data_IF_891402336912
#
_entry.id   IF_891402336912
#
_cell.length_a   1.000
_cell.length_b   1.000
_cell.length_c   1.000
_cell.angle_alpha   90.00
_cell.angle_beta   90.00
_cell.angle_gamma   90.00
#
_symmetry.space_group_name_H-M   'P 1'
#
loop_
_entity.id
_entity.type
_entity.pdbx_description
1 polymer ?
#
# COMPACT_ATOMS: atom_id res chain seq x y z
N UNK A 1 8.93 15.68 -4.47
CA UNK A 1 7.56 15.38 -5.53
C UNK A 1 6.85 15.12 -4.72
N UNK A 2 5.53 15.33 -6.14
CA UNK A 2 3.78 15.38 -5.51
C UNK A 2 3.56 13.93 -5.37
N UNK A 3 2.82 13.35 -4.75
CA UNK A 3 2.23 11.71 -5.07
C UNK A 3 0.75 12.56 -6.02
N UNK A 4 0.77 11.81 -6.73
CA UNK A 4 -0.64 12.00 -7.71
C UNK A 4 -1.42 10.44 -7.95
N UNK A 5 -0.56 9.67 -7.41
CA UNK A 5 -1.53 8.59 -7.91
C UNK A 5 -1.41 7.25 -6.81
N UNK A 6 -2.57 6.60 -6.49
CA UNK A 6 -3.02 5.57 -5.31
C UNK A 6 -3.29 4.72 -5.76
N UNK A 7 -2.29 3.85 -5.02
CA UNK A 7 -2.05 2.46 -5.49
C UNK A 7 -2.27 1.19 -4.27
N UNK A 8 -2.54 -0.32 -4.61
CA UNK A 8 -2.54 -0.71 -3.50
C UNK A 8 -1.51 -1.64 -3.26
N UNK A 9 -0.68 -1.47 -2.12
CA UNK A 9 0.35 -2.78 -1.98
C UNK A 9 -0.04 -4.39 -1.35
N UNK A 10 0.25 -5.07 -2.33
CA UNK A 10 -0.81 -6.54 -1.86
C UNK A 10 0.33 -7.20 -1.60
N UNK A 11 1.94 -7.35 -1.30
CA UNK A 11 3.12 -8.38 -0.95
C UNK A 11 4.34 -7.48 -1.34
N UNK A 12 5.25 -8.38 -0.87
CA UNK A 12 6.36 -8.23 -0.70
C UNK A 12 7.81 -9.80 -2.01
N UNK A 13 8.40 -9.09 -2.22
CA UNK A 13 9.40 -10.37 -2.35
C UNK A 13 11.18 -9.46 -2.75
N UNK A 14 11.85 -11.45 -2.95
CA UNK A 14 12.89 -10.49 -3.60
C UNK A 14 13.34 -11.30 -4.87
N UNK A 15 14.04 -11.17 -6.13
CA UNK A 15 14.15 -11.74 -6.51
C UNK A 15 15.15 -13.03 -7.11
N UNK A 16 14.59 -13.77 -7.46
CA UNK A 16 15.41 -15.11 -7.94
C UNK A 16 15.59 -15.50 -9.01
N UNK A 17 16.60 -15.43 -9.86
CA UNK A 17 16.54 -15.33 -11.36
C UNK A 17 15.80 -14.66 -11.96
N UNK A 18 15.60 -13.51 -11.72
CA UNK A 18 14.64 -12.67 -12.56
C UNK A 18 15.28 -12.36 -13.85
N UNK A 19 15.07 -12.92 -14.95
CA UNK A 19 15.48 -12.72 -16.10
C UNK A 19 14.63 -11.40 -16.28
N UNK A 20 15.61 -10.30 -16.75
CA UNK A 20 14.91 -9.11 -17.73
C UNK A 20 14.75 -9.49 -19.45
N UNK A 21 13.04 -9.54 -19.84
CA UNK A 21 13.13 -10.10 -20.91
C UNK A 21 13.51 -9.37 -22.25
N UNK A 22 13.81 -7.87 -21.91
CA UNK A 22 14.18 -6.75 -23.01
C UNK A 22 16.27 -7.00 -22.90
N UNK A 23 16.79 -7.19 -21.93
CA UNK A 23 18.30 -7.52 -21.70
C UNK A 23 18.74 -8.58 -21.85
N UNK A 24 17.96 -9.71 -21.06
CA UNK A 24 18.60 -11.02 -20.65
C UNK A 24 19.17 -10.48 -19.48
N UNK A 25 19.42 -9.60 -18.45
CA UNK A 25 20.26 -9.34 -17.22
C UNK A 25 19.42 -10.01 -16.79
N UNK A 26 20.20 -11.19 -15.53
CA UNK A 26 19.33 -11.40 -14.03
C UNK A 26 19.54 -10.52 -13.14
N UNK A 27 18.47 -10.19 -12.94
CA UNK A 27 18.63 -10.06 -11.49
C UNK A 27 18.20 -10.45 -10.22
N UNK A 28 19.27 -10.50 -9.70
CA UNK A 28 19.18 -11.43 -8.57
C UNK A 28 19.54 -10.56 -7.22
N UNK A 29 18.71 -10.83 -6.24
CA UNK A 29 18.70 -10.07 -4.65
C UNK A 29 18.12 -8.30 -4.95
N UNK A 30 17.18 -8.41 -6.16
CA UNK A 30 16.57 -7.01 -5.53
C UNK A 30 14.64 -6.72 -5.19
N UNK A 31 14.97 -6.57 -4.18
CA UNK A 31 13.79 -6.32 -3.52
C UNK A 31 12.39 -5.80 -3.72
N UNK A 32 11.66 -6.20 -4.26
CA UNK A 32 10.34 -5.21 -4.52
C UNK A 32 8.88 -5.48 -3.41
N UNK A 33 7.75 -4.68 -3.52
CA UNK A 33 6.61 -4.56 -3.77
C UNK A 33 6.15 -5.13 -4.95
N UNK A 34 4.99 -6.11 -4.36
CA UNK A 34 3.38 -6.05 -5.27
C UNK A 34 2.83 -5.42 -5.02
N UNK A 35 2.35 -4.50 -6.37
CA UNK A 35 1.17 -3.63 -6.09
C UNK A 35 0.10 -3.84 -7.13
N UNK A 36 -1.04 -3.67 -6.50
CA UNK A 36 -2.41 -4.04 -7.25
C UNK A 36 -2.59 -1.91 -7.70
N UNK A 37 -2.35 -1.97 -9.26
CA UNK A 37 -2.97 -1.18 -10.23
C UNK A 37 -4.51 -0.94 -10.08
N UNK A 38 -5.17 0.21 -10.80
CA UNK A 38 -6.45 0.52 -10.70
C UNK A 38 -7.00 0.66 -12.31
N UNK A 39 -6.22 0.59 -13.31
CA UNK A 39 -6.41 0.56 -14.89
C UNK A 39 -6.93 -0.81 -15.52
N UNK A 40 -7.02 -1.91 -14.68
CA UNK A 40 -7.76 -2.99 -15.47
C UNK A 40 -6.44 -4.43 -15.77
N UNK A 41 -7.12 -5.11 -16.08
CA UNK A 41 -6.20 -6.11 -15.95
C UNK A 41 -5.29 -6.50 -17.21
N UNK A 42 -5.29 -5.45 -18.29
CA UNK A 42 -4.78 -5.54 -19.79
C UNK A 42 -3.43 -4.49 -19.52
N UNK A 43 -3.38 -3.91 -18.32
CA UNK A 43 -1.91 -3.36 -18.22
C UNK A 43 -0.99 -3.78 -17.20
N UNK A 44 0.01 -3.99 -17.33
CA UNK A 44 1.28 -4.51 -16.40
C UNK A 44 0.89 -5.81 -16.64
N UNK A 45 1.39 -6.56 -15.42
CA UNK A 45 1.40 -8.08 -14.82
C UNK A 45 -0.10 -8.11 -14.69
N UNK A 46 -0.85 -8.59 -14.93
CA UNK A 46 -2.17 -8.63 -14.69
C UNK A 46 -3.32 -7.77 -14.16
N UNK A 47 -3.20 -6.37 -14.32
CA UNK A 47 -3.49 -5.25 -13.41
C UNK A 47 -2.63 -4.97 -12.26
N UNK A 48 -1.51 -5.51 -12.40
CA UNK A 48 -0.31 -5.29 -11.23
C UNK A 48 1.14 -5.07 -11.45
N UNK A 49 1.93 -4.25 -10.95
CA UNK A 49 3.06 -3.92 -11.25
C UNK A 49 4.20 -4.48 -10.15
N UNK A 50 5.49 -4.22 -10.08
CA UNK A 50 6.54 -4.39 -9.09
C UNK A 50 7.24 -3.18 -9.12
N UNK A 51 7.85 -2.84 -8.12
CA UNK A 51 8.51 -2.10 -7.34
C UNK A 51 9.72 -1.99 -6.73
N UNK A 52 11.07 -1.48 -7.40
CA UNK A 52 12.25 -1.60 -5.79
C UNK A 52 11.34 -0.65 -4.55
N UNK A 53 11.76 -1.85 -3.55
CA UNK A 53 11.70 -1.83 -2.11
C UNK A 53 12.87 -1.03 -1.23
N UNK A 54 12.64 -0.44 -0.66
CA UNK A 54 13.32 0.30 0.43
C UNK A 54 14.14 1.45 0.39
N UNK A 55 13.97 2.21 -0.94
CA UNK A 55 14.69 3.07 -1.47
C UNK A 55 13.77 4.12 -2.21
N UNK A 56 12.29 3.99 -1.48
CA UNK A 56 11.47 4.84 -1.57
C UNK A 56 11.27 6.03 -3.06
N UNK A 57 10.95 4.79 -3.60
CA UNK A 57 10.71 4.67 -5.31
C UNK A 57 9.99 5.81 -5.64
N UNK A 58 9.76 6.53 -6.39
CA UNK A 58 9.06 7.50 -6.48
C UNK A 58 7.58 7.61 -5.43
N UNK A 59 8.30 7.82 -4.19
CA UNK A 59 7.89 8.26 -3.21
C UNK A 59 6.49 7.38 -2.73
N UNK A 60 6.48 5.79 -3.16
CA UNK A 60 5.40 4.61 -2.83
C UNK A 60 5.91 4.65 -1.12
N UNK A 61 6.69 5.19 -0.60
CA UNK A 61 6.75 4.57 1.03
C UNK A 61 6.97 5.76 1.64
N UNK A 62 6.43 6.96 1.51
CA UNK A 62 6.57 8.12 2.16
C UNK A 62 4.86 8.40 2.60
N UNK A 63 3.98 8.10 2.14
CA UNK A 63 2.52 8.33 2.17
C UNK A 63 2.01 6.85 2.28
N UNK A 64 2.00 6.16 3.42
CA UNK A 64 1.04 5.02 3.63
C UNK A 64 -0.13 4.81 4.76
N UNK A 65 -1.22 4.41 4.01
CA UNK A 65 -2.42 4.15 4.70
C UNK A 65 -2.92 2.74 4.54
N UNK A 66 -3.97 2.91 5.71
CA UNK A 66 -3.72 1.29 6.25
C UNK A 66 -5.09 1.20 7.25
N UNK A 67 -6.20 0.38 6.81
CA UNK A 67 -7.51 0.62 7.82
C UNK A 67 -8.03 -0.74 8.32
N UNK A 68 -8.42 -1.12 9.31
CA UNK A 68 -8.90 -2.29 10.22
C UNK A 68 -10.44 -2.10 9.92
N UNK A 69 -10.88 -3.46 8.99
CA UNK A 69 -12.44 -2.91 9.06
C UNK A 69 -13.59 -3.60 10.07
N UNK A 70 -14.40 -3.09 10.76
CA UNK A 70 -14.87 -3.61 12.16
C UNK A 70 -16.01 -4.18 11.69
N UNK A 71 -16.91 -4.48 12.54
CA UNK A 71 -18.20 -5.06 12.45
C UNK A 71 -18.98 -4.61 11.35
N UNK A 72 -19.82 -5.55 10.50
CA UNK A 72 -20.46 -5.05 9.33
C UNK A 72 -21.55 -4.58 10.31
N UNK A 73 -22.09 -3.13 8.79
CA UNK A 73 -23.38 -2.61 9.19
C UNK A 73 -24.30 -2.47 8.60
N UNK A 74 -25.78 -2.82 8.93
CA UNK A 74 -26.65 -2.34 7.58
C UNK A 74 -26.95 -0.76 7.60
N UNK A 75 -26.46 0.00 7.95
CA UNK A 75 -26.57 1.14 8.05
C UNK A 75 -25.24 2.17 7.33
N UNK A 76 -25.25 2.26 6.09
CA UNK A 76 -23.59 3.03 5.69
C UNK A 76 -24.04 4.52 6.26
N UNK A 77 -23.18 4.88 6.89
CA UNK A 77 -22.80 6.11 7.86
C UNK A 77 -21.43 6.94 6.59
N UNK A 78 -21.68 7.57 5.62
CA UNK A 78 -20.88 8.18 4.92
C UNK A 78 -19.88 8.60 6.14
N UNK A 79 -18.32 8.92 5.92
CA UNK A 79 -17.77 9.49 6.33
C UNK A 79 -16.92 10.39 5.87
N UNK A 80 -16.94 11.94 6.35
CA UNK A 80 -16.23 12.99 5.43
C UNK A 80 -14.47 11.83 5.06
N UNK A 81 -14.34 12.81 3.90
CA UNK A 81 -12.59 12.72 3.58
C UNK A 81 -12.14 12.97 4.54
N UNK A 82 -12.02 13.57 5.43
CA UNK A 82 -10.81 13.88 6.69
C UNK A 82 -11.44 13.33 8.09
N UNK A 83 -12.46 12.34 7.75
CA UNK A 83 -13.00 11.34 9.25
C UNK A 83 -13.85 11.93 10.15
N UNK A 84 -13.94 13.20 10.14
CA UNK A 84 -14.60 13.98 10.98
C UNK A 84 -15.48 14.01 11.96
N UNK A 85 -16.41 13.20 10.89
CA UNK A 85 -18.09 13.10 11.44
C UNK A 85 -17.70 11.14 11.91
N UNK A 86 -17.05 10.59 11.70
CA UNK A 86 -16.61 8.98 12.04
C UNK A 86 -15.82 8.84 13.41
N UNK A 87 -15.03 9.95 13.44
CA UNK A 87 -13.51 9.61 14.18
C UNK A 87 -14.05 10.32 16.05
N UNK A 88 -15.40 9.71 16.37
CA UNK A 88 -16.06 9.50 17.82
C UNK A 88 -14.96 8.72 18.56
N UNK A 89 -14.05 10.03 19.18
CA UNK A 89 -12.83 9.53 20.57
C UNK A 89 -12.77 8.10 20.57
N UNK A 90 -12.04 7.42 19.49
CA UNK A 90 -11.46 6.07 19.49
C UNK A 90 -9.91 6.01 19.56
N UNK A 91 -9.45 5.38 20.33
CA UNK A 91 -7.61 5.10 20.03
C UNK A 91 -7.68 3.74 19.18
N UNK A 92 -6.59 3.46 18.31
CA UNK A 92 -6.53 2.74 17.69
C UNK A 92 -4.65 2.52 17.75
N UNK A 93 -4.52 0.71 17.95
CA UNK A 93 -3.35 0.21 18.09
C UNK A 93 -2.88 -0.71 16.48
N UNK A 94 -1.49 -0.05 16.14
CA UNK A 94 -1.20 -1.02 15.01
C UNK A 94 -0.86 -2.22 15.43
N UNK A 95 -1.54 -3.41 14.65
CA UNK A 95 -0.79 -4.21 14.77
C UNK A 95 0.49 -4.74 14.38
N UNK A 96 1.39 -4.02 13.75
CA UNK A 96 2.55 -3.65 13.53
C UNK A 96 3.45 -3.56 14.59
N UNK A 97 2.91 -2.67 15.49
CA UNK A 97 3.69 -2.50 16.65
C UNK A 97 3.21 -2.83 18.29
N UNK A 98 3.32 -4.38 18.51
CA UNK A 98 3.07 -4.58 20.02
C UNK A 98 4.45 -3.65 20.61
N UNK A 99 4.25 -2.10 21.43
CA UNK A 99 4.99 -1.77 21.84
C UNK A 99 5.74 -0.45 21.61
N UNK A 100 5.42 0.42 20.14
CA UNK A 100 5.99 1.43 20.11
C UNK A 100 4.77 2.21 19.23
N UNK A 101 4.47 3.46 20.22
CA UNK A 101 3.70 4.52 19.86
C UNK A 101 4.35 5.03 18.34
N UNK A 102 3.62 5.22 17.48
CA UNK A 102 3.86 6.47 16.22
C UNK A 102 2.50 6.83 16.16
N UNK A 103 2.83 8.45 15.67
CA UNK A 103 1.22 9.33 15.64
C UNK A 103 0.62 8.47 14.65
N UNK A 104 -0.60 9.56 14.76
CA UNK A 104 -2.33 9.19 13.72
C UNK A 104 -1.75 8.86 12.58
N UNK A 105 -2.08 7.76 12.75
CA UNK A 105 -2.57 6.67 11.46
C UNK A 105 -4.32 6.71 11.50
N UNK A 106 -4.52 8.15 10.53
CA UNK A 106 -6.07 8.13 10.07
C UNK A 106 -6.07 7.07 8.86
N UNK A 107 -7.31 6.15 9.47
CA UNK A 107 -8.07 6.21 7.69
C UNK A 107 -9.46 4.56 8.45
N UNK A 108 -10.58 5.57 7.39
CA UNK A 108 -11.59 4.38 7.18
C UNK A 108 -11.46 4.53 5.97
#
# INVERSE_FOLDING_TARGET
YEITHIVSIVGWGETENDVDPDTGEVNEGVKYWIVRNSWGEYWGEMGFFRIVRGVKALGIEDECSWATPKSWTSANVACFEDGTNCAGGKTFEDPSKSGVAIGEAYLA
#
